data_IF_060006436916
#
_entry.id   IF_060006436916
#
_cell.length_a   1.000
_cell.length_b   1.000
_cell.length_c   1.000
_cell.angle_alpha   90.00
_cell.angle_beta   90.00
_cell.angle_gamma   90.00
#
_symmetry.space_group_name_H-M   'P 1'
#
loop_
_entity.id
_entity.type
_entity.pdbx_description
1 polymer ?
#
# COMPACT_ATOMS: atom_id res chain seq x y z
N UNK A 1 -29.88 -23.35 72.55
CA UNK A 1 -28.46 -22.75 72.32
C UNK A 1 -27.86 -23.43 71.05
N UNK A 2 -28.05 -22.83 70.17
CA UNK A 2 -27.00 -23.84 69.20
C UNK A 2 -27.74 -23.42 67.20
N UNK A 3 -27.84 -22.28 66.99
CA UNK A 3 -28.48 -21.85 65.75
C UNK A 3 -27.87 -20.38 65.52
N UNK A 4 -26.40 -20.49 65.00
CA UNK A 4 -25.65 -18.96 64.57
C UNK A 4 -24.71 -19.23 64.12
N UNK A 5 -23.94 -20.32 63.91
CA UNK A 5 -22.64 -20.43 63.40
C UNK A 5 -22.51 -20.71 61.67
N UNK A 6 -23.04 -21.10 60.80
CA UNK A 6 -23.50 -21.66 59.81
C UNK A 6 -23.57 -20.53 58.87
N UNK A 7 -23.48 -19.11 58.88
CA UNK A 7 -24.03 -18.05 57.25
C UNK A 7 -22.51 -17.51 57.38
N UNK A 8 -21.90 -17.57 57.96
CA UNK A 8 -20.78 -16.64 58.01
C UNK A 8 -19.60 -17.14 56.89
N UNK A 9 -19.65 -18.90 56.52
CA UNK A 9 -18.59 -19.48 55.91
C UNK A 9 -18.65 -18.44 53.90
N UNK A 10 -19.80 -18.86 53.55
CA UNK A 10 -20.57 -18.98 52.26
C UNK A 10 -20.36 -17.43 51.31
N UNK A 11 -20.16 -16.57 52.35
CA UNK A 11 -20.21 -15.23 51.54
C UNK A 11 -18.18 -14.91 50.96
N UNK A 12 -17.93 -16.04 51.88
CA UNK A 12 -16.04 -15.37 51.34
C UNK A 12 -15.66 -16.11 50.00
N UNK A 13 -16.65 -17.06 49.59
CA UNK A 13 -16.05 -18.05 48.35
C UNK A 13 -16.29 -17.58 47.26
N UNK A 14 -17.66 -16.62 47.20
CA UNK A 14 -18.10 -15.94 45.82
C UNK A 14 -17.17 -15.06 45.34
N UNK A 15 -16.53 -14.40 46.39
CA UNK A 15 -15.76 -13.04 45.62
C UNK A 15 -14.41 -13.34 45.66
N UNK A 16 -14.05 -14.49 45.57
CA UNK A 16 -12.44 -14.62 44.98
C UNK A 16 -12.88 -15.62 43.74
N UNK A 17 -13.82 -16.10 43.41
CA UNK A 17 -14.11 -16.72 42.20
C UNK A 17 -14.68 -15.53 40.92
N UNK A 18 -15.18 -14.49 41.44
CA UNK A 18 -15.13 -13.37 40.29
C UNK A 18 -14.59 -12.26 40.55
N UNK A 19 -13.58 -12.50 41.07
CA UNK A 19 -12.16 -11.23 40.83
C UNK A 19 -11.15 -12.16 39.78
N UNK A 20 -11.05 -13.35 40.06
CA UNK A 20 -10.35 -14.12 38.98
C UNK A 20 -11.07 -14.10 37.54
N UNK A 21 -12.21 -14.57 37.53
CA UNK A 21 -13.00 -14.75 36.09
C UNK A 21 -12.61 -13.17 35.36
N UNK A 22 -13.05 -12.11 36.47
CA UNK A 22 -12.94 -10.50 35.51
C UNK A 22 -11.27 -10.55 34.82
N UNK A 23 -10.55 -10.88 35.75
CA UNK A 23 -9.05 -10.82 34.71
C UNK A 23 -8.83 -11.76 34.16
N UNK A 24 -9.13 -12.89 33.56
CA UNK A 24 -8.89 -13.35 32.98
C UNK A 24 -9.87 -12.92 31.35
N UNK A 25 -11.30 -12.68 31.40
CA UNK A 25 -11.77 -11.30 30.88
C UNK A 25 -10.99 -10.44 30.06
N UNK A 26 -10.78 -9.43 30.85
CA UNK A 26 -9.77 -8.40 30.91
C UNK A 26 -8.37 -8.70 30.43
N UNK A 27 -8.43 -9.65 30.31
CA UNK A 27 -6.69 -9.92 29.30
C UNK A 27 -6.87 -10.96 28.21
N UNK A 28 -8.02 -11.32 28.34
CA UNK A 28 -8.45 -12.06 27.16
C UNK A 28 -8.86 -10.83 26.17
N UNK A 29 -9.85 -9.73 26.22
CA UNK A 29 -10.14 -8.68 25.31
C UNK A 29 -9.12 -7.87 25.15
N UNK A 30 -8.10 -7.59 26.46
CA UNK A 30 -6.74 -6.97 25.89
C UNK A 30 -5.49 -7.68 24.78
N UNK A 31 -5.94 -8.87 24.57
CA UNK A 31 -5.20 -9.63 23.66
C UNK A 31 -5.79 -9.50 22.63
N UNK A 32 -7.02 -9.61 22.17
CA UNK A 32 -7.76 -9.43 21.16
C UNK A 32 -7.53 -8.05 20.36
N UNK A 33 -7.39 -7.42 21.17
CA UNK A 33 -7.30 -5.56 20.82
C UNK A 33 -6.02 -5.41 20.77
N UNK A 34 -5.25 -6.01 20.84
CA UNK A 34 -4.05 -5.76 20.22
C UNK A 34 -3.42 -6.76 19.57
N UNK A 35 -3.99 -8.28 19.00
CA UNK A 35 -4.11 -8.45 18.10
C UNK A 35 -4.51 -8.15 16.54
N UNK A 36 -5.79 -7.50 16.92
CA UNK A 36 -6.39 -6.56 16.23
C UNK A 36 -5.95 -5.35 15.09
N UNK A 37 -5.44 -4.41 16.53
CA UNK A 37 -4.43 -3.58 16.10
C UNK A 37 -3.44 -3.83 14.99
N UNK A 38 -2.27 -4.74 14.97
CA UNK A 38 -1.42 -5.47 14.37
C UNK A 38 -1.89 -6.03 12.74
N UNK A 39 -2.96 -6.44 12.49
CA UNK A 39 -3.51 -7.13 11.43
C UNK A 39 -3.74 -5.75 10.28
N UNK A 40 -4.23 -4.41 11.35
CA UNK A 40 -4.41 -3.50 10.16
C UNK A 40 -3.04 -2.44 10.19
N UNK A 41 -2.17 -2.62 10.75
CA UNK A 41 -0.98 -2.20 10.59
C UNK A 41 -0.55 -2.86 9.30
N UNK A 42 -0.62 -3.88 8.71
CA UNK A 42 -0.10 -4.48 7.63
C UNK A 42 -0.78 -3.82 6.08
N UNK A 43 -2.19 -2.99 6.41
CA UNK A 43 -2.45 -2.91 4.72
C UNK A 43 -2.92 -1.38 4.84
N UNK A 44 -1.78 -0.96 5.09
CA UNK A 44 -1.69 0.84 4.82
C UNK A 44 -1.54 1.19 3.55
N UNK A 45 -2.25 1.15 2.17
CA UNK A 45 -1.97 1.09 1.10
C UNK A 45 -1.19 2.63 0.90
N UNK A 46 0.26 2.46 0.54
CA UNK A 46 1.03 3.02 0.16
C UNK A 46 2.31 2.69 0.93
N UNK A 47 2.50 2.66 2.04
CA UNK A 47 3.55 2.06 3.10
C UNK A 47 4.29 1.05 2.29
N UNK A 48 4.79 0.79 1.39
CA UNK A 48 5.86 -0.08 0.93
C UNK A 48 5.19 -1.29 0.40
N UNK A 49 5.99 -1.67 -1.12
CA UNK A 49 5.45 -2.62 -2.35
C UNK A 49 3.98 -2.55 -2.91
N UNK A 50 4.70 -2.08 -3.86
CA UNK A 50 3.48 -2.29 -4.95
C UNK A 50 2.60 -3.37 -5.05
N UNK A 51 1.17 -3.78 -5.12
CA UNK A 51 0.61 -4.42 -5.39
C UNK A 51 1.27 -5.42 -6.62
N UNK A 52 0.96 -6.49 -6.03
CA UNK A 52 1.73 -7.53 -7.86
C UNK A 52 0.85 -8.01 -8.52
N UNK A 53 1.23 -7.78 -9.71
CA UNK A 53 0.31 -7.77 -10.95
C UNK A 53 0.88 -9.15 -11.68
N UNK A 54 0.46 -9.32 -12.61
CA UNK A 54 0.43 -10.41 -13.44
C UNK A 54 0.40 -10.08 -15.45
N UNK A 55 1.01 -10.34 -16.02
CA UNK A 55 0.73 -9.99 -17.60
C UNK A 55 0.02 -11.12 -18.23
N UNK A 56 -1.35 -10.95 -18.56
CA UNK A 56 -1.83 -12.42 -19.40
C UNK A 56 -2.13 -11.94 -20.72
N UNK A 57 -1.17 -12.97 -21.32
CA UNK A 57 -1.15 -12.76 -22.90
C UNK A 57 -0.34 -11.31 -23.43
N UNK A 58 0.51 -10.94 -22.45
CA UNK A 58 1.89 -9.95 -22.69
C UNK A 58 1.44 -8.95 -22.23
N UNK A 59 0.21 -8.65 -21.64
CA UNK A 59 -0.56 -7.29 -21.43
C UNK A 59 -0.07 -7.39 -19.61
N UNK A 60 -0.83 -6.19 -18.82
CA UNK A 60 -1.00 -5.83 -17.76
C UNK A 60 -2.44 -5.46 -17.52
N UNK A 61 -3.38 -5.27 -17.17
CA UNK A 61 -4.79 -5.25 -17.36
C UNK A 61 -5.03 -4.43 -15.86
N UNK A 62 -5.35 -3.15 -15.63
CA UNK A 62 -5.50 -2.59 -14.14
C UNK A 62 -6.79 -1.74 -14.11
N UNK A 63 -8.14 -2.32 -13.40
CA UNK A 63 -9.32 -1.41 -13.54
C UNK A 63 -8.86 0.07 -13.31
N UNK A 64 -9.89 1.12 -14.29
CA UNK A 64 -9.23 2.18 -13.87
C UNK A 64 -10.23 2.47 -12.69
N UNK A 65 -11.31 1.99 -12.08
CA UNK A 65 -12.06 2.43 -10.76
C UNK A 65 -11.07 1.98 -9.65
N UNK A 66 -10.12 1.77 -9.75
CA UNK A 66 -9.04 1.50 -8.75
C UNK A 66 -7.71 2.44 -8.56
N UNK A 67 -7.74 3.45 -9.20
CA UNK A 67 -6.93 4.89 -9.74
C UNK A 67 -7.55 5.74 -10.04
N UNK A 68 -8.67 6.39 -9.81
CA UNK A 68 -9.44 7.08 -9.47
C UNK A 68 -9.63 8.49 -8.57
N UNK A 69 -9.06 7.77 -7.53
CA UNK A 69 -9.28 8.80 -6.28
C UNK A 69 -8.46 9.91 -6.32
N UNK A 70 -6.79 10.29 -6.88
CA UNK A 70 -6.41 11.32 -6.81
C UNK A 70 -4.99 10.25 -6.17
N UNK A 71 -5.01 9.40 -5.65
CA UNK A 71 -3.68 9.11 -5.10
C UNK A 71 -3.08 7.94 -6.48
N UNK A 72 -1.50 8.09 -5.63
CA UNK A 72 -0.34 6.91 -6.17
C UNK A 72 -0.59 5.62 -6.35
N UNK A 73 -1.29 4.64 -7.49
CA UNK A 73 -1.30 3.60 -6.89
C UNK A 73 -0.14 2.58 -7.42
N UNK A 74 0.64 2.04 -6.38
CA UNK A 74 2.04 1.40 -6.98
C UNK A 74 1.94 -0.30 -7.12
N UNK A 75 2.52 -0.75 -8.67
CA UNK A 75 2.64 -1.69 -8.92
C UNK A 75 3.38 -2.53 -9.01
N UNK A 76 3.53 -3.38 -9.13
CA UNK A 76 5.00 -4.70 -9.45
C UNK A 76 4.91 -5.93 -10.34
N UNK A 77 5.40 -6.07 -11.33
CA UNK A 77 5.45 -6.87 -12.31
C UNK A 77 6.79 -7.95 -11.83
N UNK A 78 7.09 -9.03 -12.01
CA UNK A 78 7.94 -10.00 -12.16
C UNK A 78 8.21 -10.29 -13.87
N UNK A 79 9.23 -10.23 -14.57
CA UNK A 79 9.69 -10.65 -15.70
C UNK A 79 11.46 -11.06 -15.25
N UNK A 80 11.45 -12.01 -16.09
CA UNK A 80 12.94 -12.65 -16.06
C UNK A 80 13.77 -12.59 -14.80
N UNK A 81 13.09 -12.73 -13.90
CA UNK A 81 13.73 -12.89 -12.73
C UNK A 81 14.46 -11.51 -11.75
N UNK A 82 13.82 -10.19 -12.61
CA UNK A 82 13.49 -8.97 -12.24
C UNK A 82 12.02 -8.29 -11.85
N UNK A 83 11.93 -7.23 -10.64
CA UNK A 83 10.73 -6.99 -10.41
C UNK A 83 10.88 -5.41 -10.58
N UNK A 84 9.80 -5.18 -11.90
CA UNK A 84 9.76 -3.79 -12.38
C UNK A 84 8.60 -3.02 -11.33
N UNK A 85 9.05 -1.99 -10.85
CA UNK A 85 8.01 -1.34 -10.43
C UNK A 85 6.94 0.01 -11.13
N UNK A 86 6.28 0.39 -11.17
CA UNK A 86 5.47 1.19 -11.35
C UNK A 86 4.36 2.28 -10.96
N UNK A 87 4.04 3.15 -11.00
CA UNK A 87 2.98 3.53 -10.48
C UNK A 87 1.62 4.33 -11.67
N UNK A 88 0.54 4.37 -11.08
CA UNK A 88 -0.79 5.14 -11.69
C UNK A 88 -0.81 5.91 -10.98
N UNK A 89 -1.35 7.46 -11.56
CA UNK A 89 -2.05 8.37 -10.30
C UNK A 89 -3.21 9.14 -11.84
N UNK A 90 -4.15 9.64 -10.93
CA UNK A 90 -5.09 10.81 -11.85
C UNK A 90 -4.57 12.19 -11.24
N UNK A 91 -4.38 12.76 -12.45
CA UNK A 91 -4.20 14.17 -12.06
C UNK A 91 -5.27 14.57 -11.79
N UNK A 92 -5.34 16.03 -11.47
CA UNK A 92 -5.92 17.29 -11.34
C UNK A 92 -6.29 17.85 -12.83
N UNK A 93 -5.96 17.39 -13.80
CA UNK A 93 -6.64 17.60 -14.64
C UNK A 93 -7.33 16.54 -15.17
N UNK A 94 -7.94 15.88 -15.05
CA UNK A 94 -8.54 14.43 -15.08
C UNK A 94 -7.98 13.47 -15.93
N UNK A 95 -6.82 13.48 -16.44
CA UNK A 95 -5.71 12.83 -16.96
C UNK A 95 -5.42 11.31 -15.89
N UNK A 96 -5.18 10.34 -16.43
CA UNK A 96 -4.20 9.43 -15.80
C UNK A 96 -3.13 9.62 -16.30
N UNK A 97 -1.85 9.74 -15.02
CA UNK A 97 -0.30 9.75 -15.34
C UNK A 97 0.34 8.18 -15.02
N UNK A 98 1.32 7.62 -15.91
CA UNK A 98 1.54 6.61 -15.64
C UNK A 98 3.06 6.84 -15.82
N UNK A 99 3.97 5.92 -14.60
CA UNK A 99 5.20 6.05 -14.57
C UNK A 99 6.20 4.87 -14.50
N UNK A 100 7.22 4.47 -14.55
CA UNK A 100 8.04 3.30 -13.77
C UNK A 100 8.51 4.29 -12.22
N UNK A 101 8.87 3.38 -11.09
CA UNK A 101 8.68 3.92 -9.88
C UNK A 101 10.14 4.31 -9.71
N UNK A 102 10.46 4.56 -10.75
CA UNK A 102 12.33 4.79 -10.55
C UNK A 102 12.50 6.30 -11.40
N UNK A 103 13.77 6.37 -11.30
CA UNK A 103 14.48 8.24 -11.89
C UNK A 103 15.87 7.82 -12.49
N UNK A 104 15.71 7.97 -13.81
CA UNK A 104 16.87 8.30 -14.92
C UNK A 104 18.03 8.25 -14.12
N UNK A 105 18.46 9.22 -13.15
CA UNK A 105 19.28 9.69 -12.39
C UNK A 105 19.90 9.13 -10.95
N UNK A 106 18.55 8.38 -10.52
CA UNK A 106 18.44 8.12 -8.87
C UNK A 106 18.54 6.30 -8.59
N UNK A 107 17.97 5.91 -10.06
CA UNK A 107 17.49 4.44 -10.15
C UNK A 107 18.69 3.17 -9.21
N UNK A 108 19.66 3.62 -9.08
CA UNK A 108 20.86 2.92 -8.66
C UNK A 108 20.39 2.65 -6.90
N UNK A 109 19.62 3.85 -6.19
CA UNK A 109 19.72 3.66 -5.09
C UNK A 109 18.00 3.49 -4.54
N UNK A 110 17.91 2.63 -5.93
CA UNK A 110 16.25 1.78 -5.84
C UNK A 110 14.99 2.16 -4.98
N UNK A 111 14.84 3.72 -4.19
CA UNK A 111 14.45 4.52 -3.49
C UNK A 111 12.82 4.79 -3.87
N UNK A 112 12.36 4.75 -5.22
CA UNK A 112 11.46 5.34 -6.03
C UNK A 112 10.76 6.81 -5.40
N UNK A 113 9.55 6.70 -5.59
CA UNK A 113 8.47 7.94 -5.23
C UNK A 113 7.84 7.77 -4.20
N UNK A 114 7.17 9.09 -3.96
CA UNK A 114 5.99 8.55 -3.03
C UNK A 114 5.35 10.28 -3.34
N UNK A 115 3.77 10.44 -3.48
CA UNK A 115 2.98 11.35 -3.81
C UNK A 115 3.02 12.40 -2.32
N UNK A 116 3.00 13.74 -2.52
CA UNK A 116 2.32 14.73 -1.59
C UNK A 116 1.90 15.73 -2.81
N UNK A 117 0.26 15.58 -2.17
CA UNK A 117 -0.25 16.57 -2.80
C UNK A 117 -0.59 15.81 -4.73
N UNK A 118 -0.27 17.27 -5.12
CA UNK A 118 -0.33 17.21 -6.97
C UNK A 118 1.34 16.73 -7.22
N UNK A 119 2.20 16.39 -6.29
CA UNK A 119 3.35 16.11 -7.03
C UNK A 119 3.86 14.74 -6.52
N UNK A 120 4.60 14.07 -6.96
CA UNK A 120 5.64 12.85 -6.90
C UNK A 120 7.02 13.49 -6.92
N UNK A 121 7.49 12.88 -5.22
CA UNK A 121 8.74 13.25 -4.82
C UNK A 121 9.33 12.01 -4.81
N UNK A 122 10.80 12.24 -5.39
CA UNK A 122 11.99 11.19 -5.39
C UNK A 122 12.29 11.04 -3.94
N UNK A 123 12.12 9.74 -3.32
CA UNK A 123 12.82 9.66 -2.30
C UNK A 123 14.27 9.69 -1.98
N UNK A 124 14.91 9.68 -3.08
CA UNK A 124 16.70 10.17 -3.15
C UNK A 124 17.00 11.49 -2.78
N UNK A 125 16.45 11.90 -4.08
CA UNK A 125 16.76 13.21 -3.89
C UNK A 125 15.67 14.70 -3.53
N UNK A 126 14.70 14.28 -3.30
CA UNK A 126 13.81 14.65 -2.45
C UNK A 126 12.76 15.63 -3.96
N UNK A 127 13.22 15.69 -4.97
CA UNK A 127 12.46 17.01 -5.83
C UNK A 127 11.43 16.52 -6.32
N UNK A 128 10.83 17.39 -6.56
CA UNK A 128 8.79 17.90 -6.70
C UNK A 128 8.66 17.70 -7.77
N UNK A 129 7.98 16.27 -8.49
CA UNK A 129 7.75 16.56 -9.88
C UNK A 129 5.53 16.79 -10.06
N UNK A 130 5.27 17.78 -10.70
CA UNK A 130 4.04 17.96 -10.84
C UNK A 130 3.15 16.78 -11.35
N UNK A 131 2.36 16.22 -11.00
CA UNK A 131 1.76 14.57 -11.77
C UNK A 131 1.10 14.62 -13.14
N UNK A 132 0.61 16.39 -13.48
CA UNK A 132 0.03 16.84 -14.38
C UNK A 132 1.22 16.95 -15.91
N UNK A 133 2.60 16.97 -15.43
CA UNK A 133 3.82 17.02 -16.40
C UNK A 133 4.23 15.73 -16.73
N UNK A 134 3.89 14.14 -15.68
CA UNK A 134 4.29 12.95 -15.84
C UNK A 134 3.77 12.60 -17.48
N UNK A 135 4.62 12.68 -18.42
CA UNK A 135 4.14 11.93 -19.65
C UNK A 135 5.49 12.03 -20.38
N UNK A 136 4.74 11.52 -21.90
CA UNK A 136 5.50 11.27 -22.93
C UNK A 136 6.77 12.24 -24.03
N UNK A 137 6.24 13.70 -22.89
CA UNK A 137 7.28 14.65 -23.20
C UNK A 137 8.02 15.19 -21.65
N UNK A 138 7.76 14.55 -20.98
CA UNK A 138 8.82 14.97 -19.60
C UNK A 138 10.12 14.70 -19.71
N UNK A 139 10.80 16.03 -20.15
CA UNK A 139 12.44 15.84 -20.38
C UNK A 139 13.12 16.66 -19.05
N UNK A 140 14.28 16.18 -18.85
CA UNK A 140 15.10 16.25 -17.59
C UNK A 140 14.79 16.09 -16.38
N UNK A 141 16.32 15.68 -15.80
CA UNK A 141 16.61 14.98 -14.70
C UNK A 141 15.67 14.24 -14.01
N UNK A 142 15.75 13.86 -13.04
CA UNK A 142 14.74 13.37 -11.75
C UNK A 142 13.30 12.70 -12.44
N UNK A 143 13.51 13.08 -13.49
CA UNK A 143 11.71 13.06 -13.81
C UNK A 143 11.09 11.80 -13.53
N UNK A 144 9.96 10.83 -12.73
CA UNK A 144 9.29 9.78 -13.32
C UNK A 144 9.38 9.50 -14.68
N UNK A 145 10.01 8.28 -15.03
CA UNK A 145 10.45 7.72 -16.74
C UNK A 145 8.98 7.36 -16.88
N UNK A 146 8.87 8.27 -18.21
CA UNK A 146 7.01 7.63 -18.30
C UNK A 146 6.63 6.24 -18.83
N UNK A 147 5.44 5.68 -18.54
CA UNK A 147 5.14 4.12 -18.82
C UNK A 147 4.23 4.54 -19.88
N UNK A 148 3.97 4.38 -21.44
CA UNK A 148 3.01 3.92 -22.27
C UNK A 148 1.73 3.12 -21.75
N UNK A 149 0.57 3.40 -21.74
CA UNK A 149 -0.78 3.19 -21.69
C UNK A 149 -1.47 3.28 -22.43
N UNK A 150 -2.59 2.43 -22.54
CA UNK A 150 -3.95 2.83 -22.99
C UNK A 150 -5.12 2.29 -22.08
N UNK A 151 -6.69 3.19 -22.31
CA UNK A 151 -7.51 2.81 -21.68
C UNK A 151 -8.42 2.19 -22.80
N UNK A 152 -9.24 1.31 -22.07
CA UNK A 152 -10.16 0.52 -22.78
C UNK A 152 -11.07 -0.51 -21.97
N UNK A 153 -12.59 -0.20 -22.53
CA UNK A 153 -13.39 -0.87 -21.57
C UNK A 153 -13.45 -0.90 -20.38
N UNK A 154 -12.97 0.48 -19.71
CA UNK A 154 -12.81 0.65 -18.22
C UNK A 154 -11.75 0.46 -17.34
N UNK A 155 -10.77 -0.20 -18.32
CA UNK A 155 -9.34 -0.76 -17.86
C UNK A 155 -8.11 0.06 -18.63
N UNK A 156 -7.54 0.18 -17.32
CA UNK A 156 -5.84 0.48 -18.15
C UNK A 156 -5.18 -0.83 -18.35
N UNK A 157 -4.50 -0.81 -20.07
CA UNK A 157 -3.87 -1.64 -20.46
C UNK A 157 -2.63 -1.36 -20.50
N UNK A 158 -1.52 -2.03 -19.80
CA UNK A 158 0.12 -1.83 -19.88
C UNK A 158 0.99 -3.19 -21.11
N UNK A 159 1.28 -2.90 -21.60
CA UNK A 159 2.43 -3.74 -22.78
C UNK A 159 3.43 -4.06 -21.99
N UNK A 160 3.99 -5.74 -22.02
CA UNK A 160 4.36 -5.95 -21.59
C UNK A 160 6.04 -5.73 -21.79
N UNK A 161 6.33 -5.67 -23.66
CA UNK A 161 6.98 -4.68 -23.71
C UNK A 161 7.09 -3.64 -23.37
N UNK A 162 6.33 -2.46 -23.20
CA UNK A 162 6.32 -1.22 -22.84
C UNK A 162 7.00 -1.61 -21.22
N UNK A 163 6.46 -2.16 -20.40
CA UNK A 163 7.29 -2.70 -18.86
C UNK A 163 8.87 -3.17 -19.07
N UNK A 164 8.91 -3.94 -20.28
CA UNK A 164 10.65 -4.21 -20.82
C UNK A 164 11.37 -2.77 -20.56
N UNK A 165 11.08 -1.74 -21.49
CA UNK A 165 11.93 -0.77 -21.51
C UNK A 165 12.01 -0.41 -20.37
N UNK A 166 11.63 -0.22 -19.20
CA UNK A 166 12.18 0.09 -18.08
C UNK A 166 13.18 -1.26 -17.20
N UNK A 167 12.92 -2.02 -17.48
CA UNK A 167 13.75 -3.48 -16.71
C UNK A 167 15.22 -2.46 -16.29
N UNK A 168 15.93 -2.02 -17.05
CA UNK A 168 16.92 -1.10 -17.07
C UNK A 168 17.71 -0.40 -15.81
N UNK A 169 16.14 -0.22 -15.24
CA UNK A 169 16.63 1.11 -13.80
C UNK A 169 16.05 -0.09 -12.68
N UNK A 170 15.76 -1.97 -12.33
CA UNK A 170 15.50 -2.08 -11.49
C UNK A 170 16.73 -2.83 -11.40
#
# INVERSE_FOLDING_TARGET
>A
MGKAIKQVEISKSKGKSQKTLFKWITLTVTALLLGAGVVFAFNIPGLGKGEKVKSVKGVVTIPLSKVTDGKAHFYKITDGGKEIGFFLVKGVDGALHTAFDTCDVCYQEKKGYFQEGDFMICKNCNKKFAIVRIGPHAIGGCNPTYLPHKESAGNIVITLSDLKTGARFF
#
